data_IF_621457950617
#
_entry.id   IF_621457950617
#
_cell.length_a   1.000
_cell.length_b   1.000
_cell.length_c   1.000
_cell.angle_alpha   90.00
_cell.angle_beta   90.00
_cell.angle_gamma   90.00
#
_symmetry.space_group_name_H-M   'P 1'
#
loop_
_entity.id
_entity.type
_entity.pdbx_description
1 polymer ?
#
# COMPACT_ATOMS: atom_id res chain seq x y z
N UNK A 1 10.03 -5.52 -3.91
CA UNK A 1 8.97 -5.84 -2.67
C UNK A 1 8.84 -6.60 -1.65
N UNK A 2 9.41 -7.68 -2.20
CA UNK A 2 9.73 -8.57 -1.02
C UNK A 2 10.83 -8.53 -0.01
N UNK A 3 12.20 -7.63 -0.60
CA UNK A 3 13.09 -6.92 0.06
C UNK A 3 12.09 -5.67 0.78
N UNK A 4 11.34 -5.26 0.44
CA UNK A 4 10.64 -4.49 1.88
C UNK A 4 9.97 -4.75 2.70
N UNK A 5 8.98 -6.00 2.51
CA UNK A 5 8.93 -6.74 3.59
C UNK A 5 9.26 -7.44 4.29
N UNK A 6 10.66 -8.10 4.15
CA UNK A 6 11.19 -9.26 4.27
C UNK A 6 12.31 -8.67 5.01
N UNK A 7 12.50 -7.85 4.95
CA UNK A 7 14.26 -6.90 4.98
C UNK A 7 13.95 -6.63 6.59
N UNK A 8 14.83 -7.14 7.39
CA UNK A 8 15.16 -6.77 9.20
C UNK A 8 13.92 -7.81 9.57
N UNK A 9 14.08 -8.76 9.30
CA UNK A 9 13.09 -10.23 10.01
C UNK A 9 12.68 -10.09 10.98
N UNK A 10 13.49 -9.38 12.08
CA UNK A 10 13.14 -9.21 13.50
C UNK A 10 12.20 -8.28 13.68
N UNK A 11 12.39 -7.07 13.37
CA UNK A 11 11.86 -5.69 13.36
C UNK A 11 10.20 -5.77 12.40
N UNK A 12 9.52 -5.52 13.67
CA UNK A 12 8.33 -5.35 13.02
C UNK A 12 8.00 -4.03 12.41
N UNK A 13 7.64 -3.94 11.55
CA UNK A 13 7.24 -2.88 10.66
C UNK A 13 5.93 -2.45 10.33
N UNK A 14 5.68 -0.76 10.54
CA UNK A 14 3.82 -0.16 10.72
C UNK A 14 4.28 -0.01 9.19
N UNK A 15 2.87 -0.43 8.20
CA UNK A 15 2.45 -0.66 7.23
C UNK A 15 1.37 0.02 6.54
N UNK A 16 1.15 0.76 5.92
CA UNK A 16 0.05 1.24 5.32
C UNK A 16 -0.25 0.78 3.65
N UNK A 17 -1.23 -0.33 3.74
CA UNK A 17 -1.95 -1.11 2.62
C UNK A 17 -2.87 -0.49 1.97
N UNK A 18 -3.01 -0.06 0.58
CA UNK A 18 -3.48 0.39 0.25
C UNK A 18 -3.86 -0.49 -1.43
N UNK A 19 -5.13 -0.78 -1.42
CA UNK A 19 -6.01 -2.22 -2.41
C UNK A 19 -6.01 -2.82 -1.80
N UNK A 20 -7.23 -3.54 -2.07
CA UNK A 20 -7.36 -5.49 -0.98
C UNK A 20 -8.14 -6.07 -2.12
N UNK A 21 -7.71 -5.74 -3.60
CA UNK A 21 -8.20 -7.07 -4.40
C UNK A 21 -7.30 -8.25 -3.60
N UNK A 22 -7.00 -8.87 -5.14
CA UNK A 22 -6.95 -10.35 -4.86
C UNK A 22 -5.30 -10.51 -4.27
N UNK A 23 -4.47 -9.60 -4.86
CA UNK A 23 -3.08 -9.28 -4.34
C UNK A 23 -3.04 -8.60 -3.42
N UNK A 24 -3.87 -7.41 -2.91
CA UNK A 24 -3.14 -7.02 -1.82
C UNK A 24 -3.87 -7.83 -0.19
N UNK A 25 -4.86 -8.48 -1.08
CA UNK A 25 -5.18 -9.26 0.55
C UNK A 25 -4.41 -10.86 0.75
N UNK A 26 -3.32 -11.39 -0.66
CA UNK A 26 -2.69 -11.98 -0.01
C UNK A 26 -1.29 -11.13 0.46
N UNK A 27 -1.18 -9.84 0.47
CA UNK A 27 -0.10 -9.10 1.16
C UNK A 27 -0.47 -9.00 2.43
N UNK A 28 -1.58 -8.86 2.63
CA UNK A 28 -2.07 -8.61 4.24
C UNK A 28 -1.96 -9.85 4.79
N UNK A 29 -2.23 -10.84 4.82
CA UNK A 29 -2.17 -12.48 5.15
C UNK A 29 -1.09 -12.68 5.74
N UNK A 30 0.06 -12.15 4.07
CA UNK A 30 1.69 -12.68 4.20
C UNK A 30 2.66 -11.12 5.59
N UNK A 31 2.04 -10.03 5.84
CA UNK A 31 2.49 -9.15 6.55
C UNK A 31 2.05 -9.53 7.98
N UNK A 32 0.61 -10.16 8.18
CA UNK A 32 0.10 -10.79 9.14
C UNK A 32 1.78 -12.08 9.68
N UNK A 33 1.98 -12.48 8.99
CA UNK A 33 2.55 -13.97 9.11
C UNK A 33 3.85 -13.34 9.40
N UNK A 34 4.19 -12.26 8.68
CA UNK A 34 5.87 -11.76 9.36
C UNK A 34 5.58 -10.92 10.90
N UNK A 35 4.61 -10.36 10.95
CA UNK A 35 3.98 -9.28 12.39
C UNK A 35 4.45 -8.38 12.19
N UNK A 36 4.58 -7.66 10.97
CA UNK A 36 4.01 -6.79 11.07
C UNK A 36 2.85 -5.88 11.06
N UNK A 37 2.60 -4.79 11.71
CA UNK A 37 1.39 -4.02 11.53
C UNK A 37 0.73 -3.30 10.41
N UNK A 38 -0.14 -3.69 10.55
CA UNK A 38 -0.76 -2.69 8.98
C UNK A 38 -2.26 -2.43 8.70
N UNK A 39 -1.93 -1.14 8.06
CA UNK A 39 -3.51 -0.33 8.20
C UNK A 39 -3.78 -0.72 6.75
N UNK A 40 -5.20 -1.28 6.85
CA UNK A 40 -5.36 -1.47 5.13
C UNK A 40 -6.74 -0.33 4.56
N UNK A 41 -6.19 0.01 3.19
CA UNK A 41 -7.34 1.02 2.88
C UNK A 41 -7.80 0.46 1.52
N UNK A 42 -9.44 0.21 1.08
CA UNK A 42 -9.60 0.19 0.18
C UNK A 42 -11.18 1.24 -0.30
N UNK A 43 -11.53 1.08 -1.46
CA UNK A 43 -12.93 2.34 -1.42
C UNK A 43 -13.91 0.96 -1.43
N UNK A 44 -13.82 -0.33 -1.44
CA UNK A 44 -14.59 -1.59 -1.35
C UNK A 44 -15.19 -2.30 -0.28
N UNK A 45 -15.77 -1.77 0.78
CA UNK A 45 -16.28 -2.38 2.29
C UNK A 45 -16.35 -3.44 1.98
N UNK A 46 -16.95 -4.87 1.04
CA UNK A 46 -16.05 -6.16 1.41
C UNK A 46 -14.98 -6.13 1.59
N UNK A 47 -14.14 -5.55 -0.05
CA UNK A 47 -12.77 -6.20 0.56
C UNK A 47 -12.11 -5.70 1.56
N UNK A 48 -12.65 -4.83 2.46
CA UNK A 48 -11.81 -3.80 3.58
C UNK A 48 -12.20 -5.22 4.79
N UNK A 49 -13.87 -5.81 5.00
CA UNK A 49 -14.28 -6.34 5.71
C UNK A 49 -13.01 -7.86 5.56
N UNK A 50 -12.95 -8.20 4.30
CA UNK A 50 -12.35 -9.92 4.29
C UNK A 50 -10.48 -9.77 4.94
N UNK A 51 -10.10 -8.25 5.18
CA UNK A 51 -8.93 -9.04 5.75
C UNK A 51 -8.87 -8.06 7.29
N UNK A 52 -9.82 -7.77 7.89
CA UNK A 52 -9.98 -7.91 9.12
C UNK A 52 -9.47 -8.12 10.08
N UNK A 53 -9.16 -9.64 9.67
CA UNK A 53 -8.61 -10.83 10.04
C UNK A 53 -7.11 -10.32 10.40
N UNK A 54 -6.59 -9.63 9.55
CA UNK A 54 -5.37 -9.74 9.41
C UNK A 54 -4.53 -8.13 9.27
N UNK A 55 -5.30 -7.62 10.00
CA UNK A 55 -4.66 -6.26 10.04
C UNK A 55 -4.96 -5.65 11.37
N UNK A 56 -4.49 -4.75 11.46
CA UNK A 56 -4.35 -3.87 12.46
C UNK A 56 -5.68 -2.86 13.04
N UNK A 57 -5.75 -2.61 11.84
CA UNK A 57 -7.21 -1.47 11.30
C UNK A 57 -7.30 -1.14 9.92
N UNK A 58 -8.60 -0.97 9.38
CA UNK A 58 -8.71 -0.62 8.10
C UNK A 58 -9.79 0.79 7.84
N UNK A 59 -9.54 1.10 7.07
CA UNK A 59 -10.39 2.03 6.49
C UNK A 59 -11.04 1.80 5.02
N UNK A 60 -12.14 2.73 4.96
CA UNK A 60 -13.06 2.79 3.63
C UNK A 60 -12.69 3.77 2.93
N UNK A 61 -12.14 4.30 2.00
CA UNK A 61 -11.86 5.29 1.47
C UNK A 61 -11.28 5.27 -0.17
N UNK A 62 -11.43 6.77 -0.93
CA UNK A 62 -10.81 7.11 -2.05
C UNK A 62 -9.31 7.06 -1.41
N UNK A 63 -8.66 6.41 -2.52
CA UNK A 63 -6.72 6.65 -2.23
C UNK A 63 -6.54 7.43 -3.50
N UNK A 64 -7.19 8.17 -4.43
CA UNK A 64 -6.83 9.43 -4.69
C UNK A 64 -7.03 10.25 -4.71
N UNK A 65 -7.88 10.53 -3.88
CA UNK A 65 -8.17 11.77 -2.51
C UNK A 65 -7.26 12.21 -1.83
N UNK A 66 -7.03 13.43 -2.34
CA UNK A 66 -5.52 13.80 -1.57
C UNK A 66 -6.02 13.95 0.80
N UNK A 67 -7.24 14.80 0.41
CA UNK A 67 -7.52 15.22 2.27
C UNK A 67 -7.63 13.93 2.39
N UNK A 68 -8.17 12.48 2.05
CA UNK A 68 -8.61 11.02 2.70
C UNK A 68 -6.66 10.79 3.00
N UNK A 69 -6.06 10.90 1.82
CA UNK A 69 -4.37 10.00 1.79
C UNK A 69 -3.87 10.91 3.52
N UNK A 70 -4.24 12.15 3.20
CA UNK A 70 -3.60 12.95 4.35
C UNK A 70 -4.00 12.72 5.73
N UNK A 71 -4.96 12.40 5.85
CA UNK A 71 -5.56 11.96 7.05
C UNK A 71 -5.27 10.62 7.34
N UNK A 72 -4.35 9.48 6.51
CA UNK A 72 -4.11 8.60 7.13
C UNK A 72 -2.88 8.55 7.86
N UNK A 73 -2.19 9.74 7.92
CA UNK A 73 -0.70 10.04 8.44
C UNK A 73 0.34 9.20 8.17
N UNK A 74 0.28 9.50 6.45
CA UNK A 74 1.33 8.80 5.30
C UNK A 74 2.81 8.18 6.13
N UNK A 75 3.32 9.81 6.82
CA UNK A 75 4.55 9.97 7.35
C UNK A 75 5.28 8.83 8.59
N UNK A 76 4.08 8.30 8.97
CA UNK A 76 3.75 7.46 10.12
C UNK A 76 4.39 6.12 10.15
N UNK A 77 4.00 5.83 8.67
CA UNK A 77 4.36 4.43 8.39
C UNK A 77 5.52 4.20 7.48
N UNK A 78 6.29 2.95 7.97
CA UNK A 78 7.65 2.70 7.67
C UNK A 78 7.83 2.19 5.81
N UNK A 79 6.54 1.59 5.76
CA UNK A 79 6.32 1.37 4.21
C UNK A 79 5.15 2.29 3.80
N UNK A 80 4.57 2.26 2.40
CA UNK A 80 3.25 2.12 1.96
C UNK A 80 3.72 1.22 0.62
N UNK A 81 2.57 0.69 0.54
CA UNK A 81 2.51 -0.63 -0.73
C UNK A 81 0.42 -0.07 -1.39
N UNK A 82 1.31 0.07 -2.75
CA UNK A 82 0.09 0.63 -3.46
C UNK A 82 -0.09 -0.83 -4.50
N UNK A 83 -1.36 -1.59 -4.05
CA UNK A 83 -1.35 -2.95 -4.38
C UNK A 83 -2.27 -2.91 -5.50
N UNK A 84 -3.24 -1.83 -5.99
CA UNK A 84 -4.25 -1.78 -6.70
C UNK A 84 -3.55 -2.17 -8.14
N UNK A 85 -4.75 -2.94 -8.72
CA UNK A 85 -4.87 -4.01 -9.85
C UNK A 85 -5.05 -3.72 -10.93
N UNK A 86 -5.88 -3.01 -10.69
CA UNK A 86 -7.37 -2.82 -11.70
C UNK A 86 -7.25 -1.97 -12.73
N UNK A 87 -6.62 -0.61 -11.70
CA UNK A 87 -6.35 0.87 -12.71
C UNK A 87 -5.39 1.41 -12.28
N UNK A 88 -4.54 1.35 -13.38
CA UNK A 88 -3.25 2.05 -13.15
C UNK A 88 -3.18 3.12 -13.15
N UNK A 89 -3.78 3.98 -13.63
CA UNK A 89 -4.56 5.20 -13.37
C UNK A 89 -4.82 6.02 -11.40
N UNK A 90 -5.34 4.76 -11.18
CA UNK A 90 -5.55 5.41 -9.40
C UNK A 90 -3.92 4.96 -9.15
N UNK A 91 -3.39 3.56 -9.36
CA UNK A 91 -2.30 3.33 -9.04
C UNK A 91 -1.19 4.48 -8.85
N UNK A 92 -1.06 4.83 -10.22
CA UNK A 92 -0.22 6.19 -9.81
C UNK A 92 -0.60 7.20 -9.32
N UNK A 93 -1.78 8.09 -9.65
CA UNK A 93 -2.00 9.01 -8.69
C UNK A 93 -2.06 8.84 -6.81
N UNK A 94 -2.16 7.54 -6.76
CA UNK A 94 -1.99 7.31 -5.63
C UNK A 94 -0.49 7.27 -5.22
N UNK A 95 0.53 6.54 -6.11
CA UNK A 95 1.58 6.47 -5.68
C UNK A 95 2.53 8.08 -5.70
N UNK A 96 1.57 8.90 -6.18
CA UNK A 96 2.37 9.83 -6.33
C UNK A 96 2.46 10.76 -5.48
N UNK A 97 1.15 11.18 -4.65
CA UNK A 97 0.30 11.17 -3.72
C UNK A 97 0.88 10.95 -2.29
N UNK A 98 1.00 9.50 -2.31
CA UNK A 98 2.21 9.27 -1.00
C UNK A 98 3.77 9.99 -0.92
N UNK A 99 4.38 10.10 -1.93
CA UNK A 99 5.77 10.51 -2.17
C UNK A 99 5.38 12.00 -1.95
N UNK A 100 4.57 12.61 -2.60
CA UNK A 100 4.60 13.88 -2.23
C UNK A 100 4.18 14.22 -0.92
N UNK A 101 3.49 13.74 -0.38
CA UNK A 101 2.66 13.65 1.42
C UNK A 101 4.04 13.50 2.17
N UNK A 102 4.84 13.01 2.04
CA UNK A 102 6.04 12.81 2.37
C UNK A 102 6.02 11.16 3.07
N UNK A 103 5.80 10.20 2.89
CA UNK A 103 6.09 8.41 2.48
C UNK A 103 7.28 8.24 2.31
N UNK A 104 7.88 7.63 3.50
CA UNK A 104 9.31 7.09 4.24
C UNK A 104 9.55 6.33 2.71
N UNK A 105 8.93 5.59 2.87
CA UNK A 105 8.92 4.38 1.60
C UNK A 105 7.56 3.83 0.60
N UNK A 106 7.78 3.99 -0.94
CA UNK A 106 6.79 3.65 -1.51
C UNK A 106 7.26 2.48 -2.17
N UNK A 107 6.33 1.48 -2.07
CA UNK A 107 6.08 0.06 -2.82
C UNK A 107 4.97 -0.10 -4.25
N UNK A 108 5.07 -0.07 -5.05
CA UNK A 108 3.83 -0.05 -5.74
C UNK A 108 3.56 -1.10 -6.79
N UNK A 109 2.87 -1.83 -6.74
CA UNK A 109 2.41 -3.18 -7.69
C UNK A 109 2.45 -2.43 -9.54
N UNK A 110 3.15 -3.32 -9.97
CA UNK A 110 3.28 -3.29 -11.79
C UNK A 110 3.19 -4.62 -12.07
N UNK A 111 1.84 -4.76 -12.97
CA UNK A 111 1.82 -5.76 -14.00
C UNK A 111 2.49 -5.25 -15.07
N UNK A 112 3.27 -4.70 -15.63
CA UNK A 112 3.48 -4.42 -16.71
C UNK A 112 4.66 -3.65 -16.94
N UNK A 113 6.60 -4.14 -17.41
CA UNK A 113 7.38 -2.93 -17.41
C UNK A 113 6.99 -1.91 -17.78
N UNK A 114 6.37 -1.35 -18.66
CA UNK A 114 5.86 0.10 -19.09
C UNK A 114 5.03 0.93 -18.05
N UNK A 115 4.18 0.18 -17.12
CA UNK A 115 3.63 0.59 -15.86
C UNK A 115 4.92 0.93 -14.54
N UNK A 116 5.76 -0.30 -14.95
CA UNK A 116 6.61 0.16 -13.34
C UNK A 116 7.79 1.40 -13.71
N UNK A 117 7.91 1.42 -15.03
CA UNK A 117 8.68 2.47 -15.72
C UNK A 117 7.91 4.11 -15.10
N UNK A 118 6.73 4.26 -15.12
CA UNK A 118 5.96 5.59 -15.11
C UNK A 118 5.77 4.90 -13.15
N UNK A 119 5.55 4.23 -12.61
CA UNK A 119 5.69 4.09 -11.42
C UNK A 119 6.95 4.93 -10.66
N UNK A 120 7.86 4.40 -11.06
CA UNK A 120 9.30 4.68 -11.05
C UNK A 120 9.39 6.07 -10.98
N UNK A 121 9.19 6.80 -11.99
CA UNK A 121 9.23 8.02 -12.83
C UNK A 121 8.47 9.52 -11.69
N UNK A 122 7.47 8.48 -10.57
CA UNK A 122 6.37 9.44 -10.17
C UNK A 122 6.14 9.25 -8.86
N UNK A 123 7.05 8.55 -7.99
CA UNK A 123 7.49 8.52 -6.88
C UNK A 123 7.07 7.07 -6.29
N UNK A 124 7.61 5.95 -6.92
CA UNK A 124 7.67 4.87 -6.45
C UNK A 124 9.08 4.69 -6.10
N UNK A 125 9.66 4.24 -5.00
CA UNK A 125 10.53 3.99 -4.37
C UNK A 125 10.91 2.15 -5.40
N UNK A 126 10.30 1.37 -5.00
CA UNK A 126 9.80 0.11 -5.41
C UNK A 126 8.98 -0.66 -6.37
N UNK A 127 9.09 -1.34 -7.05
CA UNK A 127 8.06 -1.70 -8.26
C UNK A 127 8.22 -3.24 -7.88
#
# INVERSE_FOLDING_TARGET
MKKAIDGGKEDMKSILLIGLGRFGRHIAIKLDELNHQVMAVDNNESRVEAVLPYVRNAQIGDATNEDFIRSLGVRNFDVCIVAIGDNFQSSLETTSLLKELGAKMVVSRAARDVHAKFLLRNGADEV
#
